data_IF_081404176024
#
_entry.id   IF_081404176024
#
_cell.length_a   1.000
_cell.length_b   1.000
_cell.length_c   1.000
_cell.angle_alpha   90.00
_cell.angle_beta   90.00
_cell.angle_gamma   90.00
#
_symmetry.space_group_name_H-M   'P 1'
#
loop_
_entity.id
_entity.type
_entity.pdbx_description
1 polymer ?
#
# COMPACT_ATOMS: atom_id res chain seq x y z
N UNK A 1 28.06 15.03 16.24
CA UNK A 1 28.46 14.26 14.93
C UNK A 1 27.54 14.29 13.32
N UNK A 2 26.43 14.06 13.81
CA UNK A 2 25.29 13.70 12.58
C UNK A 2 24.57 14.93 11.80
N UNK A 3 24.42 16.36 12.61
CA UNK A 3 24.66 17.17 11.40
C UNK A 3 25.55 17.88 10.69
N UNK A 4 27.27 17.58 10.82
CA UNK A 4 28.22 18.07 10.03
C UNK A 4 28.31 17.45 8.12
N UNK A 5 27.80 15.52 8.66
CA UNK A 5 27.54 15.08 7.57
C UNK A 5 26.59 15.55 6.66
N UNK A 6 25.81 15.94 6.85
CA UNK A 6 24.66 16.57 5.80
C UNK A 6 25.31 18.09 5.04
N UNK A 7 25.82 18.69 5.76
CA UNK A 7 26.37 19.66 5.36
C UNK A 7 28.08 19.59 4.06
N UNK A 8 28.92 18.55 4.48
CA UNK A 8 29.76 17.77 3.46
C UNK A 8 28.90 17.12 1.78
N UNK A 9 28.05 16.79 2.58
CA UNK A 9 27.19 16.12 1.04
C UNK A 9 26.61 17.18 0.40
N UNK A 10 25.95 18.50 0.79
CA UNK A 10 25.04 19.36 0.37
C UNK A 10 26.25 20.24 -0.62
N UNK A 11 27.88 20.50 -0.17
CA UNK A 11 28.72 21.29 -0.55
C UNK A 11 29.56 20.68 -2.03
N UNK A 12 29.50 19.52 -2.08
CA UNK A 12 29.70 18.63 -3.20
C UNK A 12 29.06 18.29 -4.21
N UNK A 13 28.20 19.05 -4.10
CA UNK A 13 26.73 19.59 -5.45
C UNK A 13 26.48 20.11 -5.82
N UNK A 14 27.16 21.42 -5.20
CA UNK A 14 27.14 23.05 -5.48
C UNK A 14 28.78 22.97 -6.75
N UNK A 15 29.56 22.48 -5.95
CA UNK A 15 30.83 22.35 -6.73
C UNK A 15 30.85 22.01 -8.45
N UNK A 16 30.05 20.99 -8.41
CA UNK A 16 29.73 20.19 -10.25
C UNK A 16 28.89 21.44 -10.84
N UNK A 17 27.95 21.92 -10.20
CA UNK A 17 26.91 23.05 -11.00
C UNK A 17 27.78 24.23 -11.50
N UNK A 18 28.54 24.65 -10.81
CA UNK A 18 29.06 26.06 -11.25
C UNK A 18 30.16 25.52 -12.76
N UNK A 19 30.68 24.13 -12.81
CA UNK A 19 31.24 24.29 -14.41
C UNK A 19 30.14 24.01 -15.49
N UNK A 20 28.96 23.92 -15.16
CA UNK A 20 27.61 23.43 -16.24
C UNK A 20 27.45 24.57 -16.65
N UNK A 21 27.18 25.79 -15.79
CA UNK A 21 26.61 27.29 -15.99
C UNK A 21 27.96 27.97 -17.31
N UNK A 22 29.36 27.62 -17.46
CA UNK A 22 30.07 28.30 -18.16
C UNK A 22 30.20 27.93 -19.45
N UNK A 23 29.48 26.91 -20.01
CA UNK A 23 29.00 26.40 -21.37
C UNK A 23 27.94 27.14 -22.34
N UNK A 24 27.07 28.03 -21.62
CA UNK A 24 25.92 28.48 -22.02
C UNK A 24 25.79 30.10 -21.98
N UNK A 25 27.11 30.43 -22.69
CA UNK A 25 27.56 31.59 -22.90
C UNK A 25 28.15 32.41 -23.66
N UNK A 26 28.13 31.29 -24.75
CA UNK A 26 28.61 32.08 -26.13
C UNK A 26 27.30 31.42 -27.66
N UNK A 27 26.57 32.59 -27.63
CA UNK A 27 26.26 32.84 -28.77
C UNK A 27 24.97 33.58 -28.34
N UNK A 28 25.26 34.84 -28.93
CA UNK A 28 24.04 35.87 -29.24
C UNK A 28 24.12 36.40 -30.50
N UNK A 29 22.99 35.86 -31.50
CA UNK A 29 22.83 36.57 -32.44
C UNK A 29 21.74 36.37 -32.80
N UNK A 30 20.59 37.38 -32.98
CA UNK A 30 19.28 36.94 -32.63
C UNK A 30 18.29 36.96 -34.28
N UNK A 31 19.16 35.87 -35.53
CA UNK A 31 19.20 36.05 -36.49
C UNK A 31 18.66 34.48 -36.56
N UNK A 32 18.90 33.54 -36.02
CA UNK A 32 18.24 31.92 -36.25
C UNK A 32 17.39 31.53 -35.83
N UNK A 33 16.48 32.13 -34.86
CA UNK A 33 15.28 32.06 -34.06
C UNK A 33 14.10 31.82 -35.04
N UNK A 34 14.25 32.60 -36.25
CA UNK A 34 13.23 32.67 -37.49
C UNK A 34 13.48 31.37 -38.41
N UNK A 35 14.19 30.85 -38.33
CA UNK A 35 14.47 29.44 -39.56
C UNK A 35 13.90 28.17 -38.60
N UNK A 36 14.49 28.40 -37.33
CA UNK A 36 14.53 27.01 -36.67
C UNK A 36 13.26 26.95 -36.36
N UNK A 37 12.14 27.64 -36.06
CA UNK A 37 10.62 27.45 -36.01
C UNK A 37 9.93 26.86 -37.49
N UNK A 38 10.44 26.86 -37.82
CA UNK A 38 9.71 26.61 -39.84
C UNK A 38 9.72 24.83 -40.49
N UNK A 39 11.18 23.93 -40.01
CA UNK A 39 11.16 23.09 -40.57
C UNK A 39 11.48 21.96 -39.28
N UNK A 40 10.82 21.80 -38.45
CA UNK A 40 10.29 20.62 -37.77
C UNK A 40 8.82 20.43 -37.29
N UNK A 41 7.81 20.84 -38.39
CA UNK A 41 6.68 20.29 -38.28
C UNK A 41 5.83 18.77 -38.67
N UNK A 42 7.50 17.83 -38.58
CA UNK A 42 7.34 16.58 -38.45
C UNK A 42 7.45 16.32 -37.00
N UNK A 43 6.13 15.39 -36.37
CA UNK A 43 5.94 14.71 -35.09
C UNK A 43 6.88 13.60 -35.18
N UNK A 44 8.06 14.27 -34.31
CA UNK A 44 9.16 12.98 -33.67
C UNK A 44 8.18 12.59 -32.59
N UNK A 45 7.42 11.77 -32.47
CA UNK A 45 6.67 10.94 -31.11
C UNK A 45 8.05 10.59 -30.33
N UNK A 46 8.90 10.58 -29.88
CA UNK A 46 9.86 10.44 -29.23
C UNK A 46 9.34 9.27 -28.48
N UNK A 47 9.86 8.04 -28.74
CA UNK A 47 9.18 6.61 -28.14
C UNK A 47 10.75 6.47 -27.15
N UNK A 48 9.64 7.86 -26.09
CA UNK A 48 10.37 7.16 -24.22
C UNK A 48 9.86 5.82 -24.26
N UNK A 49 11.47 4.86 -23.66
CA UNK A 49 10.52 3.53 -23.83
C UNK A 49 9.73 3.07 -22.51
N UNK A 50 8.97 2.52 -22.93
CA UNK A 50 7.97 1.84 -21.60
C UNK A 50 8.59 1.99 -20.34
N UNK A 51 8.94 2.48 -19.22
CA UNK A 51 9.17 2.07 -18.13
C UNK A 51 9.31 0.71 -17.25
N UNK A 52 9.87 0.03 -16.83
CA UNK A 52 9.40 -0.89 -16.75
C UNK A 52 9.42 -1.06 -15.38
N UNK A 53 8.77 -2.39 -14.68
CA UNK A 53 8.33 -2.62 -13.44
C UNK A 53 10.03 -3.32 -12.34
N UNK A 54 9.70 -2.55 -11.24
CA UNK A 54 11.16 -2.89 -10.70
C UNK A 54 11.13 -4.54 -10.84
N UNK A 55 10.07 -5.46 -10.25
CA UNK A 55 10.48 -7.04 -10.67
C UNK A 55 10.37 -7.33 -11.71
N UNK A 56 10.22 -6.75 -13.15
CA UNK A 56 10.81 -7.31 -14.43
C UNK A 56 11.83 -7.13 -14.42
N UNK A 57 12.87 -6.09 -14.00
CA UNK A 57 13.89 -5.76 -14.00
C UNK A 57 14.72 -6.32 -13.10
N UNK A 58 14.87 -7.00 -11.98
CA UNK A 58 15.26 -7.47 -10.96
C UNK A 58 15.04 -8.95 -10.97
N UNK A 59 14.31 -9.41 -11.97
CA UNK A 59 13.83 -10.75 -12.00
C UNK A 59 14.83 -11.58 -13.39
N UNK A 60 14.60 -13.07 -13.42
CA UNK A 60 15.27 -13.78 -13.93
C UNK A 60 14.02 -14.69 -14.77
N UNK A 61 14.04 -15.41 -15.80
CA UNK A 61 13.42 -16.17 -16.44
C UNK A 61 12.85 -17.18 -15.24
N UNK A 62 11.42 -17.15 -15.04
CA UNK A 62 10.87 -17.86 -14.22
C UNK A 62 10.38 -17.23 -12.84
N UNK A 63 10.54 -15.72 -12.92
CA UNK A 63 10.65 -15.14 -11.89
C UNK A 63 11.20 -15.01 -10.70
N UNK A 64 12.53 -15.49 -11.06
CA UNK A 64 13.11 -15.76 -9.84
C UNK A 64 14.16 -14.43 -9.13
N UNK A 65 14.00 -13.83 -8.34
CA UNK A 65 14.85 -12.58 -8.22
C UNK A 65 16.85 -12.80 -8.19
N UNK A 66 17.30 -12.02 -8.31
CA UNK A 66 18.75 -12.14 -8.38
C UNK A 66 18.87 -12.32 -6.88
N UNK A 67 20.18 -12.57 -6.71
CA UNK A 67 20.85 -13.13 -5.29
C UNK A 67 20.44 -11.54 -4.09
N UNK A 68 21.31 -10.83 -5.01
CA UNK A 68 21.20 -9.41 -4.24
C UNK A 68 19.97 -8.98 -3.69
N UNK A 69 18.90 -8.92 -4.68
CA UNK A 69 17.72 -8.26 -4.91
C UNK A 69 16.86 -9.08 -3.82
N UNK A 70 17.00 -10.40 -3.98
CA UNK A 70 16.43 -11.15 -2.86
C UNK A 70 17.05 -11.27 -1.22
N UNK A 71 18.65 -10.78 -1.13
CA UNK A 71 18.51 -10.36 0.16
C UNK A 71 18.26 -9.36 0.54
N UNK A 72 18.10 -8.21 -0.47
CA UNK A 72 17.62 -7.09 0.06
C UNK A 72 15.77 -7.37 0.13
N UNK A 73 15.05 -7.88 -0.09
CA UNK A 73 13.77 -8.12 0.47
C UNK A 73 13.97 -8.89 1.36
N UNK A 74 15.15 -9.66 2.07
CA UNK A 74 15.08 -10.58 3.64
C UNK A 74 15.42 -9.59 4.23
N UNK A 75 15.82 -8.56 4.08
CA UNK A 75 16.29 -7.44 5.10
C UNK A 75 15.04 -6.60 5.25
N UNK A 76 14.19 -5.96 4.15
CA UNK A 76 13.24 -5.08 4.32
C UNK A 76 12.14 -5.89 5.43
N UNK A 77 11.77 -7.50 5.09
CA UNK A 77 11.47 -8.45 6.03
C UNK A 77 11.66 -8.64 7.40
N UNK A 78 13.03 -8.74 7.93
CA UNK A 78 13.26 -8.76 9.03
C UNK A 78 13.42 -7.48 9.59
N UNK A 79 13.50 -6.35 9.02
CA UNK A 79 13.01 -5.04 10.17
C UNK A 79 11.59 -4.99 10.15
N UNK A 80 10.89 -5.85 9.27
CA UNK A 80 9.23 -5.28 9.55
C UNK A 80 8.78 -6.40 11.28
N UNK A 81 9.28 -7.60 11.01
CA UNK A 81 9.37 -9.24 11.71
C UNK A 81 9.54 -8.23 13.80
N UNK A 82 11.18 -7.64 13.35
CA UNK A 82 11.33 -7.08 14.80
C UNK A 82 10.55 -6.35 15.49
N UNK A 83 9.09 -5.84 15.05
CA UNK A 83 8.02 -5.25 15.48
C UNK A 83 6.71 -5.99 16.23
N UNK A 84 6.55 -6.83 15.76
CA UNK A 84 5.84 -8.13 16.02
C UNK A 84 6.06 -9.32 17.32
N UNK A 85 5.01 -9.34 18.30
CA UNK A 85 5.46 -10.48 19.40
C UNK A 85 4.90 -11.31 18.81
N UNK A 86 5.44 -12.75 19.45
CA UNK A 86 4.88 -13.65 19.56
C UNK A 86 4.09 -14.23 20.74
N UNK A 87 3.29 -15.00 20.27
CA UNK A 87 1.98 -15.09 22.01
C UNK A 87 2.81 -16.29 22.82
N UNK A 88 2.05 -15.69 23.96
CA UNK A 88 2.53 -16.39 25.12
C UNK A 88 2.65 -17.83 25.22
N UNK A 89 3.22 -18.85 25.58
CA UNK A 89 3.50 -20.89 26.11
C UNK A 89 1.71 -20.73 25.81
N UNK A 90 1.02 -21.73 24.78
CA UNK A 90 -0.07 -21.98 24.89
C UNK A 90 -1.04 -21.44 24.30
N UNK A 91 -0.73 -20.30 24.10
CA UNK A 91 -1.98 -19.41 23.15
C UNK A 91 -1.51 -19.26 21.61
N UNK A 92 -2.84 -18.83 21.38
CA UNK A 92 -3.19 -18.72 19.39
C UNK A 92 -2.38 -17.81 18.79
N UNK A 93 -1.46 -17.64 17.85
CA UNK A 93 -1.05 -16.15 17.50
C UNK A 93 -2.68 -15.78 16.90
N UNK A 94 -2.24 -14.30 16.79
CA UNK A 94 -3.72 -13.25 16.15
C UNK A 94 -3.67 -12.90 15.03
N UNK A 95 -4.09 -13.40 13.82
CA UNK A 95 -4.19 -12.21 12.84
C UNK A 95 -5.07 -11.46 12.87
N UNK A 96 -4.84 -10.20 12.95
CA UNK A 96 -6.14 -9.19 12.34
C UNK A 96 -5.93 -8.73 10.79
N UNK A 97 -7.61 -8.76 10.33
CA UNK A 97 -7.54 -8.95 8.97
C UNK A 97 -8.07 -7.30 8.93
N UNK A 98 -7.65 -6.45 8.25
CA UNK A 98 -8.29 -5.18 7.81
C UNK A 98 -8.76 -4.93 6.82
N UNK A 99 -10.08 -4.16 6.45
CA UNK A 99 -10.83 -4.61 5.06
C UNK A 99 -11.63 -2.89 4.66
N UNK A 100 -12.22 -3.28 3.79
CA UNK A 100 -12.68 -1.64 3.20
C UNK A 100 -12.45 -1.29 1.76
N UNK A 101 -13.80 -0.37 1.62
CA UNK A 101 -13.78 0.28 0.01
C UNK A 101 -12.62 1.14 0.27
N UNK A 102 -11.66 1.44 -1.14
CA UNK A 102 -11.18 2.97 -1.18
C UNK A 102 -11.23 3.76 -0.17
N UNK A 103 -10.79 4.82 0.68
CA UNK A 103 -10.53 6.02 1.18
C UNK A 103 -12.08 5.51 2.44
N UNK A 104 -12.10 4.60 2.91
CA UNK A 104 -13.43 3.56 3.86
C UNK A 104 -12.35 4.47 5.45
N UNK A 105 -11.32 4.84 5.68
CA UNK A 105 -10.98 4.84 6.73
C UNK A 105 -10.01 4.12 7.38
N UNK A 106 -9.73 2.73 6.70
CA UNK A 106 -9.11 1.58 7.34
C UNK A 106 -7.81 2.26 8.62
N UNK A 107 -6.91 3.19 7.99
CA UNK A 107 -5.62 3.20 8.92
C UNK A 107 -6.12 4.13 10.00
N UNK A 108 -7.91 4.83 10.07
CA UNK A 108 -8.03 5.37 11.34
C UNK A 108 -8.37 4.10 12.12
N UNK A 109 -9.58 3.08 11.88
CA UNK A 109 -10.00 2.00 12.74
C UNK A 109 -8.61 1.53 13.27
N UNK A 110 -7.38 1.45 12.19
CA UNK A 110 -6.19 0.90 13.31
C UNK A 110 -5.58 1.59 14.02
N UNK A 111 -5.26 2.82 13.54
CA UNK A 111 -4.87 3.59 15.32
C UNK A 111 -5.66 3.83 16.28
N UNK A 112 -6.82 3.56 16.02
CA UNK A 112 -7.58 4.33 17.07
C UNK A 112 -8.26 3.20 18.02
N UNK A 113 -8.59 2.06 17.31
CA UNK A 113 -9.56 1.23 17.79
C UNK A 113 -8.50 -0.36 17.80
N UNK A 114 -8.07 -0.65 16.62
CA UNK A 114 -7.11 -1.73 16.92
C UNK A 114 -6.12 -1.89 17.61
N UNK A 115 -5.19 -0.82 17.25
CA UNK A 115 -3.64 -0.60 18.04
C UNK A 115 -4.20 -0.61 19.45
N UNK A 116 -4.96 0.18 20.09
CA UNK A 116 -5.36 0.46 21.34
C UNK A 116 -6.02 -0.77 22.05
N UNK A 117 -7.14 -1.62 21.52
CA UNK A 117 -7.18 -3.00 22.16
C UNK A 117 -6.09 -4.28 21.55
N UNK A 118 -5.08 -3.90 20.97
CA UNK A 118 -4.40 -5.07 20.83
C UNK A 118 -2.70 -4.77 21.99
N UNK A 119 -2.67 -3.12 22.31
CA UNK A 119 -1.70 -2.68 23.48
C UNK A 119 -2.55 -2.92 25.18
N UNK A 120 -3.88 -2.60 25.27
CA UNK A 120 -4.97 -3.52 26.26
C UNK A 120 -4.04 -5.03 26.77
N UNK A 121 -3.93 -5.86 25.62
CA UNK A 121 -3.61 -7.12 26.12
C UNK A 121 -2.14 -7.23 25.92
N UNK A 122 -1.29 -6.62 25.69
CA UNK A 122 0.10 -6.17 25.70
C UNK A 122 0.62 -7.05 24.06
N UNK A 123 -0.21 -7.06 23.02
CA UNK A 123 0.32 -7.45 22.14
C UNK A 123 0.88 -6.42 20.94
N UNK A 124 2.20 -6.66 20.13
CA UNK A 124 2.88 -6.09 19.51
C UNK A 124 2.71 -6.50 17.78
N UNK A 125 1.87 -5.96 17.02
CA UNK A 125 1.73 -6.45 15.86
C UNK A 125 2.87 -5.54 14.46
N UNK A 126 3.02 -5.82 13.27
CA UNK A 126 3.24 -5.64 12.40
C UNK A 126 2.30 -5.52 11.17
N UNK A 127 2.16 -4.60 10.47
CA UNK A 127 0.90 -4.47 9.44
C UNK A 127 1.66 -5.25 8.04
N UNK A 128 0.93 -5.82 7.26
CA UNK A 128 1.52 -6.62 6.23
C UNK A 128 0.53 -5.46 5.19
N UNK A 129 1.47 -4.14 4.86
CA UNK A 129 0.67 -3.26 3.33
C UNK A 129 1.71 -3.18 2.60
N UNK A 130 1.63 -3.60 1.47
CA UNK A 130 2.13 -3.62 -0.02
C UNK A 130 2.00 -2.35 0.09
N UNK A 131 1.49 -0.88 0.63
CA UNK A 131 1.67 0.44 0.08
C UNK A 131 2.58 1.01 1.37
N UNK A 132 2.82 0.55 2.36
CA UNK A 132 4.00 1.01 3.31
C UNK A 132 5.28 0.25 3.12
N UNK A 133 5.30 -1.13 2.70
CA UNK A 133 6.32 -1.82 1.91
C UNK A 133 6.64 -1.09 0.77
N UNK A 134 6.18 -0.09 0.14
CA UNK A 134 7.22 0.52 -1.06
C UNK A 134 7.93 1.45 -0.77
N UNK A 135 7.94 1.89 0.81
CA UNK A 135 8.74 2.97 0.83
C UNK A 135 9.99 2.17 1.12
N UNK A 136 10.60 1.12 1.32
CA UNK A 136 11.71 0.02 1.99
C UNK A 136 12.00 -0.26 0.79
N UNK A 137 11.38 0.08 -0.84
CA UNK A 137 11.98 -0.63 -2.01
C UNK A 137 12.90 0.78 -2.61
N UNK A 138 14.50 0.96 -2.40
CA UNK A 138 15.33 1.28 -3.07
C UNK A 138 15.19 2.70 -4.15
N UNK A 139 14.51 2.01 -5.22
CA UNK A 139 14.24 2.85 -6.09
C UNK A 139 12.77 3.81 -6.08
N UNK A 140 11.72 3.24 -5.06
CA UNK A 140 10.67 4.23 -5.02
C UNK A 140 10.64 5.49 -4.84
N UNK A 141 11.57 6.12 -3.90
CA UNK A 141 12.21 7.89 -3.73
C UNK A 141 12.56 7.94 -4.68
N UNK A 142 13.13 7.67 -5.72
CA UNK A 142 13.53 8.16 -6.94
C UNK A 142 12.58 8.18 -8.05
N UNK A 143 11.64 6.99 -8.06
CA UNK A 143 10.57 7.19 -8.59
C UNK A 143 9.50 7.88 -8.83
N UNK A 144 9.06 8.46 -7.54
CA UNK A 144 7.87 9.37 -6.95
C UNK A 144 8.36 10.58 -7.48
N UNK A 145 9.50 11.18 -7.38
CA UNK A 145 10.73 12.71 -8.09
C UNK A 145 10.28 12.22 -9.49
N UNK A 146 10.77 11.34 -9.94
CA UNK A 146 10.82 11.41 -12.25
C UNK A 146 9.40 11.23 -12.06
N UNK A 147 8.46 10.15 -11.91
CA UNK A 147 7.41 9.63 -12.50
C UNK A 147 6.39 9.31 -11.48
N UNK A 148 6.06 10.37 -10.78
CA UNK A 148 5.35 10.51 -9.99
C UNK A 148 3.61 9.71 -9.94
N UNK A 149 2.81 10.02 -10.97
CA UNK A 149 1.67 9.15 -11.36
C UNK A 149 1.99 7.68 -11.49
N UNK A 150 3.26 6.58 -11.94
CA UNK A 150 3.56 5.67 -12.22
C UNK A 150 4.33 5.03 -10.88
N UNK A 151 5.16 5.60 -10.48
CA UNK A 151 6.08 5.14 -8.81
C UNK A 151 5.21 4.03 -8.33
N UNK A 152 4.17 4.28 -8.13
CA UNK A 152 3.88 3.59 -7.11
C UNK A 152 3.00 1.85 -7.42
N UNK A 153 3.10 2.39 -9.51
CA UNK A 153 2.22 1.00 -10.32
C UNK A 153 3.84 0.07 -10.51
N UNK A 154 5.05 0.85 -10.90
CA UNK A 154 6.00 0.14 -10.94
C UNK A 154 6.98 -0.64 -10.05
N UNK A 155 6.43 -0.41 -8.38
CA UNK A 155 6.90 -1.03 -7.98
C UNK A 155 6.32 -2.18 -6.81
N UNK A 156 4.83 -2.18 -7.31
CA UNK A 156 3.56 -2.55 -6.87
C UNK A 156 3.99 -4.53 -6.97
N UNK A 157 4.20 -4.74 -7.49
CA UNK A 157 4.32 -6.54 -7.85
C UNK A 157 5.80 -6.89 -7.24
N UNK A 158 6.61 -6.36 -7.00
CA UNK A 158 7.57 -6.23 -6.14
C UNK A 158 6.98 -6.12 -4.69
N UNK A 159 6.37 -5.40 -4.16
CA UNK A 159 6.21 -5.11 -2.41
C UNK A 159 5.17 -6.16 -1.97
N UNK A 160 4.15 -6.78 -3.56
CA UNK A 160 3.31 -7.56 -3.51
C UNK A 160 3.93 -9.04 -3.18
N UNK A 161 5.57 -8.98 -3.82
CA UNK A 161 6.17 -10.44 -3.20
C UNK A 161 6.52 -10.30 -2.13
N UNK A 162 7.14 -9.30 -1.96
CA UNK A 162 7.81 -9.35 -0.25
C UNK A 162 6.33 -9.20 0.27
N UNK A 163 5.28 -8.88 0.24
CA UNK A 163 4.57 -8.79 1.70
C UNK A 163 3.95 -10.27 1.76
N UNK A 164 3.83 -10.88 0.28
CA UNK A 164 4.13 -12.29 0.81
C UNK A 164 4.88 -13.44 1.33
N UNK A 165 6.02 -12.94 1.59
CA UNK A 165 7.25 -13.09 2.01
C UNK A 165 7.43 -12.85 3.43
N UNK A 166 7.07 -11.82 3.86
CA UNK A 166 7.07 -11.41 5.32
C UNK A 166 5.68 -12.30 6.00
N UNK A 167 4.49 -12.24 5.32
CA UNK A 167 3.34 -13.67 6.20
C UNK A 167 3.83 -14.56 5.91
N UNK A 168 4.68 -15.03 5.00
CA UNK A 168 5.46 -16.28 5.61
C UNK A 168 6.23 -16.77 6.54
N UNK A 169 7.19 -15.97 6.74
CA UNK A 169 8.04 -15.68 7.64
C UNK A 169 7.48 -15.62 9.46
N UNK A 170 6.11 -14.54 9.21
CA UNK A 170 5.16 -14.28 10.35
C UNK A 170 4.48 -15.83 10.75
N UNK A 171 4.21 -16.07 9.83
CA UNK A 171 3.36 -17.67 10.31
C UNK A 171 4.09 -18.57 10.89
N UNK A 172 5.72 -18.77 9.87
CA UNK A 172 6.66 -19.56 10.57
C UNK A 172 6.78 -19.55 11.93
N UNK A 173 7.14 -18.10 12.46
CA UNK A 173 7.55 -17.60 13.56
C UNK A 173 6.53 -17.37 14.43
N UNK A 174 5.19 -17.69 13.75
CA UNK A 174 3.80 -18.19 14.88
C UNK A 174 3.67 -16.50 15.54
N UNK A 175 3.92 -15.65 14.82
CA UNK A 175 3.94 -14.13 15.49
C UNK A 175 2.41 -13.43 14.80
N UNK A 176 2.02 -12.60 16.33
CA UNK A 176 1.40 -11.55 15.63
C UNK A 176 1.39 -10.67 14.10
N UNK A 177 -0.05 -10.29 13.58
CA UNK A 177 0.21 -9.35 12.58
C UNK A 177 -1.03 -8.66 12.38
N UNK A 178 -0.52 -7.46 11.69
CA UNK A 178 -2.04 -7.05 10.87
C UNK A 178 -1.54 -7.26 9.36
N UNK A 179 -2.83 -7.69 8.49
CA UNK A 179 -3.10 -8.04 7.05
C UNK A 179 -4.03 -6.92 6.55
N UNK A 180 -3.91 -5.82 6.00
CA UNK A 180 -4.37 -4.63 5.17
C UNK A 180 -4.74 -5.11 3.69
N UNK A 181 -5.70 -4.97 3.73
CA UNK A 181 -6.52 -4.46 1.96
C UNK A 181 -7.52 -4.26 1.85
N UNK A 182 -7.99 -4.05 0.91
CA UNK A 182 -9.28 -3.69 0.11
C UNK A 182 -10.52 -4.99 0.93
N UNK A 183 -10.31 -5.96 0.95
CA UNK A 183 -11.21 -7.25 0.99
C UNK A 183 -12.30 -7.48 -0.26
N UNK A 184 -11.71 -6.41 -1.47
CA UNK A 184 -12.61 -6.67 -2.75
C UNK A 184 -12.25 -7.97 -3.60
N UNK A 185 -11.51 -8.57 -2.61
CA UNK A 185 -11.28 -10.04 -3.52
C UNK A 185 -11.65 -11.26 -3.14
N UNK A 186 -13.12 -11.64 -3.03
CA UNK A 186 -13.55 -13.21 -2.37
C UNK A 186 -12.72 -13.86 -1.86
N UNK A 187 -12.27 -14.51 -3.23
CA UNK A 187 -11.33 -16.01 -3.20
C UNK A 187 -10.25 -15.94 -3.04
N UNK A 188 -9.34 -15.06 -2.95
CA UNK A 188 -8.06 -14.43 -2.35
C UNK A 188 -8.63 -14.55 -0.83
N UNK A 189 -9.34 -13.84 0.22
CA UNK A 189 -10.10 -13.84 1.49
C UNK A 189 -10.31 -15.36 2.12
N UNK A 190 -10.97 -16.09 0.82
CA UNK A 190 -11.43 -17.49 0.71
C UNK A 190 -10.00 -18.18 1.82
N UNK A 191 -8.95 -18.10 0.70
CA UNK A 191 -7.43 -18.67 0.92
C UNK A 191 -6.91 -18.70 1.88
N UNK A 192 -6.34 -17.05 2.07
CA UNK A 192 -5.97 -16.53 3.81
C UNK A 192 -6.87 -16.85 4.51
N UNK A 193 -7.57 -16.84 4.65
CA UNK A 193 -8.52 -17.38 6.05
C UNK A 193 -8.19 -19.07 6.43
N UNK A 194 -8.31 -19.52 5.14
CA UNK A 194 -7.86 -21.08 5.35
C UNK A 194 -6.32 -21.14 5.41
N UNK A 195 -5.38 -20.37 5.30
CA UNK A 195 -4.06 -20.20 5.59
C UNK A 195 -4.00 -19.65 6.66
N UNK A 196 -4.60 -19.11 7.25
CA UNK A 196 -4.35 -18.86 8.74
C UNK A 196 -4.82 -19.65 9.82
N UNK A 197 -6.21 -19.97 9.55
CA UNK A 197 -6.57 -21.24 10.47
C UNK A 197 -5.75 -22.36 10.17
N UNK A 198 -5.00 -22.99 9.09
CA UNK A 198 -4.46 -24.14 9.16
C UNK A 198 -3.02 -24.19 9.63
N UNK A 199 -2.60 -22.66 9.96
CA UNK A 199 -1.50 -22.13 10.80
C UNK A 199 -1.60 -22.17 12.06
N UNK A 200 -3.03 -22.56 12.49
CA UNK A 200 -3.07 -22.27 14.13
C UNK A 200 -3.80 -20.82 14.83
N UNK A 201 -3.97 -20.08 13.70
CA UNK A 201 -3.90 -18.13 14.08
C UNK A 201 -5.74 -18.38 14.69
N UNK A 202 -5.37 -17.36 15.55
CA UNK A 202 -7.01 -16.93 15.62
C UNK A 202 -7.37 -15.29 14.83
N UNK A 203 -8.70 -15.25 14.36
CA UNK A 203 -8.87 -14.83 12.84
C UNK A 203 -9.68 -13.09 13.61
N UNK A 204 -9.33 -11.54 13.54
CA UNK A 204 -10.26 -11.30 13.58
C UNK A 204 -10.33 -10.64 12.39
N UNK A 205 -11.67 -9.92 11.83
CA UNK A 205 -11.81 -8.92 10.94
C UNK A 205 -12.44 -8.01 11.28
N UNK A 206 -11.86 -6.82 10.96
CA UNK A 206 -12.02 -5.64 11.02
C UNK A 206 -12.39 -4.55 9.83
N UNK A 207 -13.56 -4.45 9.16
CA UNK A 207 -13.83 -4.18 7.89
C UNK A 207 -14.81 -2.44 8.62
N UNK A 208 -13.90 -1.65 7.32
CA UNK A 208 -14.51 -0.02 7.58
C UNK A 208 -15.56 0.02 6.32
N UNK A 209 -16.64 0.81 6.19
CA UNK A 209 -17.93 1.51 5.30
C UNK A 209 -17.85 2.57 5.39
N UNK A 210 -18.27 3.21 4.00
CA UNK A 210 -18.78 4.24 3.79
C UNK A 210 -19.42 4.52 2.43
N UNK A 211 -20.44 5.82 2.32
CA UNK A 211 -20.93 5.36 0.92
C UNK A 211 -20.11 6.08 -0.33
N UNK A 212 -20.23 5.04 -1.64
CA UNK A 212 -19.51 5.23 -2.18
C UNK A 212 -19.43 6.86 -2.86
N UNK A 213 -20.19 7.68 -3.14
CA UNK A 213 -19.96 9.50 -2.92
C UNK A 213 -19.24 9.87 -1.85
N UNK A 214 -19.15 9.71 -0.83
CA UNK A 214 -18.08 10.17 0.24
C UNK A 214 -16.72 9.41 0.06
N UNK A 215 -16.77 8.56 -0.74
CA UNK A 215 -15.05 7.48 -0.85
C UNK A 215 -14.99 8.46 -2.31
N UNK A 216 -15.67 8.76 -2.79
CA UNK A 216 -14.91 9.54 -4.20
C UNK A 216 -14.84 11.03 -3.86
N UNK A 217 -15.71 11.31 -3.23
CA UNK A 217 -14.60 12.32 -2.56
C UNK A 217 -14.00 12.75 -1.63
N UNK A 218 -13.81 12.08 -0.92
CA UNK A 218 -12.06 11.43 -0.18
C UNK A 218 -11.14 11.12 -0.86
N UNK A 219 -11.02 10.75 -2.05
CA UNK A 219 -10.15 10.55 -2.91
C UNK A 219 -9.79 11.50 -3.49
N UNK A 220 -10.82 12.47 -3.83
CA UNK A 220 -10.67 13.65 -4.86
C UNK A 220 -9.69 14.71 -3.56
N UNK A 221 -9.89 14.64 -2.75
CA UNK A 221 -9.45 15.61 -1.51
C UNK A 221 -7.96 14.83 -1.17
N UNK A 222 -7.70 13.45 -1.32
CA UNK A 222 -6.56 12.91 -1.45
C UNK A 222 -5.48 13.55 -2.29
N UNK A 223 -6.39 12.68 -3.08
CA UNK A 223 -5.13 13.41 -4.82
C UNK A 223 -4.54 15.16 -4.86
N UNK A 224 -5.42 15.84 -4.41
CA UNK A 224 -4.82 17.25 -4.06
C UNK A 224 -3.79 17.40 -3.34
N UNK A 225 -3.68 16.52 -2.60
CA UNK A 225 -2.60 16.87 -1.14
C UNK A 225 -1.11 15.94 -1.51
N UNK A 226 -1.91 14.44 -2.60
CA UNK A 226 -1.08 13.25 -2.93
C UNK A 226 -0.29 13.66 -4.05
N UNK A 227 -0.82 14.26 -5.26
CA UNK A 227 -0.68 13.99 -6.75
C UNK A 227 -1.16 12.23 -6.88
N UNK A 228 -1.87 11.67 -6.09
CA UNK A 228 -2.18 10.37 -6.44
C UNK A 228 -3.19 10.55 -6.90
N UNK A 229 -3.90 9.83 -8.43
CA UNK A 229 -4.81 9.71 -8.39
C UNK A 229 -5.27 7.86 -8.38
N UNK A 230 -6.90 7.78 -8.32
CA UNK A 230 -7.32 6.55 -8.39
C UNK A 230 -8.13 6.59 -9.08
N UNK A 231 -8.04 5.64 -10.78
CA UNK A 231 -9.53 5.37 -11.25
C UNK A 231 -10.77 5.14 -10.80
N UNK A 232 -11.91 6.34 -11.36
CA UNK A 232 -13.08 5.71 -10.33
C UNK A 232 -13.54 4.58 -10.34
N UNK A 233 -13.33 3.66 -11.97
CA UNK A 233 -13.99 1.93 -11.58
C UNK A 233 -13.34 1.46 -10.37
N UNK A 234 -12.04 1.72 -9.70
CA UNK A 234 -11.25 0.98 -9.01
C UNK A 234 -12.50 1.33 -7.71
N UNK A 235 -12.80 2.80 -7.35
CA UNK A 235 -13.27 3.08 -5.95
C UNK A 235 -14.23 2.29 -6.11
N UNK A 236 -15.07 2.26 -6.73
CA UNK A 236 -16.59 1.42 -7.55
C UNK A 236 -16.58 0.30 -7.29
N UNK A 237 -15.70 -0.29 -8.15
CA UNK A 237 -15.37 -2.00 -7.82
C UNK A 237 -15.29 -2.15 -6.36
N UNK A 238 -14.24 -1.58 -5.76
CA UNK A 238 -13.99 -1.71 -4.19
C UNK A 238 -15.02 -1.49 -3.47
N UNK A 239 -15.95 -0.66 -3.54
CA UNK A 239 -17.37 -0.39 -2.52
C UNK A 239 -17.99 -1.83 -2.76
N UNK A 240 -18.34 -2.27 -4.16
CA UNK A 240 -19.33 -2.89 -4.52
C UNK A 240 -19.09 -4.89 -3.87
N UNK A 241 -17.46 -5.06 -4.18
CA UNK A 241 -17.24 -6.39 -4.04
C UNK A 241 -17.17 -6.16 -2.48
N UNK A 242 -16.99 -5.65 -1.21
CA UNK A 242 -16.69 -6.20 -0.03
C UNK A 242 -17.62 -6.51 0.60
N UNK A 243 -19.12 -6.20 0.60
CA UNK A 243 -19.95 -6.58 1.30
C UNK A 243 -20.31 -7.52 1.01
N UNK A 244 -20.51 -8.25 -0.72
CA UNK A 244 -20.29 -9.70 -0.54
C UNK A 244 -19.26 -10.14 -0.10
N UNK A 245 -17.70 -10.09 0.31
CA UNK A 245 -16.54 -10.72 0.17
C UNK A 245 -16.62 -10.84 2.04
N UNK A 246 -17.48 -9.88 3.05
CA UNK A 246 -17.91 -10.17 3.97
C UNK A 246 -19.03 -11.20 4.04
N UNK A 247 -19.89 -10.92 3.69
CA UNK A 247 -21.48 -12.16 3.45
C UNK A 247 -20.16 -13.77 3.72
N UNK A 248 -19.42 -13.77 3.11
CA UNK A 248 -18.63 -14.67 2.25
C UNK A 248 -17.52 -15.60 3.70
N UNK A 249 -16.92 -14.67 4.26
CA UNK A 249 -16.26 -14.68 5.36
C UNK A 249 -16.46 -14.89 6.74
N UNK A 250 -17.53 -13.89 7.34
CA UNK A 250 -17.62 -13.57 8.38
C UNK A 250 -17.72 -14.80 9.16
N UNK A 251 -18.27 -16.04 9.06
CA UNK A 251 -18.63 -17.41 9.28
C UNK A 251 -17.51 -18.20 9.47
N UNK A 252 -16.52 -17.47 8.83
CA UNK A 252 -14.78 -18.55 8.98
C UNK A 252 -14.03 -17.64 9.89
N UNK A 253 -14.25 -16.45 10.14
CA UNK A 253 -12.93 -16.03 11.23
C UNK A 253 -13.89 -16.15 12.61
N UNK A 254 -12.88 -15.85 13.61
CA UNK A 254 -13.37 -16.19 15.17
C UNK A 254 -14.13 -14.99 15.72
N UNK A 255 -13.90 -13.93 14.88
CA UNK A 255 -14.48 -12.41 15.08
C UNK A 255 -14.25 -11.56 13.90
N UNK A 256 -15.43 -10.99 13.81
CA UNK A 256 -15.52 -9.92 12.69
C UNK A 256 -16.29 -8.57 13.50
N UNK A 257 -16.25 -7.38 12.68
CA UNK A 257 -16.53 -6.23 13.28
C UNK A 257 -16.37 -5.11 11.76
N UNK A 258 -18.04 -5.21 11.79
CA UNK A 258 -17.73 -3.84 10.27
C UNK A 258 -18.58 -2.50 11.26
N UNK A 259 -17.50 -1.40 10.44
CA UNK A 259 -18.16 0.09 10.82
C UNK A 259 -18.21 1.06 9.98
N UNK A 260 -19.26 1.23 10.29
CA UNK A 260 -19.72 2.88 9.33
C UNK A 260 -18.08 3.66 9.74
N UNK A 261 -18.17 4.61 8.68
CA UNK A 261 -16.91 5.67 9.07
C UNK A 261 -17.37 7.26 8.43
N UNK A 262 -18.69 7.35 8.15
CA UNK A 262 -19.26 8.43 7.46
C UNK A 262 -18.98 10.06 8.41
N UNK A 263 -18.98 9.35 9.92
CA UNK A 263 -19.25 10.89 10.91
C UNK A 263 -18.75 10.23 12.07
N UNK A 264 -17.89 9.25 12.04
CA UNK A 264 -17.37 8.70 12.69
C UNK A 264 -16.93 7.13 12.70
N UNK A 265 -16.01 6.50 13.49
CA UNK A 265 -16.53 4.97 13.77
C UNK A 265 -17.73 4.50 14.40
N UNK A 266 -18.86 4.01 13.65
CA UNK A 266 -19.85 3.60 14.64
C UNK A 266 -20.08 1.94 14.64
N UNK A 267 -19.61 0.74 15.18
CA UNK A 267 -20.21 0.11 14.54
C UNK A 267 -21.19 -0.76 14.42
N UNK A 268 -21.43 -1.16 12.97
CA UNK A 268 -22.83 -1.62 12.82
C UNK A 268 -23.37 -3.05 12.90
N UNK A 269 -21.83 -3.88 12.44
CA UNK A 269 -22.11 -5.52 12.66
C UNK A 269 -20.98 -6.13 13.59
N UNK A 270 -21.06 -6.71 14.18
CA UNK A 270 -20.57 -8.34 14.64
C UNK A 270 -21.05 -9.37 14.56
N UNK A 271 -20.14 -10.05 15.07
CA UNK A 271 -20.86 -11.82 15.82
C UNK A 271 -22.01 -11.54 16.59
N UNK A 272 -22.11 -10.49 17.26
CA UNK A 272 -22.97 -10.60 18.45
C UNK A 272 -24.00 -9.35 18.53
N UNK A 273 -23.89 -8.97 17.69
CA UNK A 273 -25.04 -7.46 17.30
C UNK A 273 -24.80 -6.84 15.87
N UNK A 274 -26.11 -6.53 15.52
CA UNK A 274 -26.30 -5.98 14.47
C UNK A 274 -27.23 -4.76 14.39
N UNK A 275 -26.95 -3.63 13.41
CA UNK A 275 -27.45 -2.41 13.47
C UNK A 275 -28.22 -2.68 12.06
N UNK A 276 -29.62 -3.04 12.08
CA UNK A 276 -30.68 -3.18 10.95
C UNK A 276 -30.47 -2.26 9.89
N UNK A 277 -30.49 -0.97 9.72
CA UNK A 277 -30.49 -0.32 9.03
C UNK A 277 -29.25 0.13 8.11
N UNK A 278 -28.06 0.66 9.00
CA UNK A 278 -27.02 0.34 8.48
C UNK A 278 -26.18 -0.64 7.81
N UNK A 279 -26.08 -1.77 8.61
CA UNK A 279 -26.22 -2.98 7.93
C UNK A 279 -26.51 -3.51 6.64
N UNK A 280 -27.99 -3.24 6.80
CA UNK A 280 -28.53 -3.15 4.93
C UNK A 280 -28.15 -2.49 4.08
N UNK A 281 -28.00 -1.13 4.40
CA UNK A 281 -27.08 -0.24 4.00
C UNK A 281 -25.71 -0.58 3.71
N UNK A 282 -25.12 -1.24 3.95
CA UNK A 282 -23.77 -1.85 3.68
C UNK A 282 -23.71 -2.83 2.72
N UNK A 283 -24.64 -3.59 2.84
CA UNK A 283 -24.92 -5.21 2.25
C UNK A 283 -25.82 -4.50 0.42
N UNK A 284 -26.63 -3.48 0.73
CA UNK A 284 -27.11 -3.44 -0.60
C UNK A 284 -25.87 -2.38 -1.87
N UNK A 285 -25.10 -2.09 -0.88
CA UNK A 285 -23.86 -1.77 -2.45
C UNK A 285 -23.23 -3.20 -3.03
N UNK A 286 -23.82 -3.82 -2.50
CA UNK A 286 -22.92 -5.08 -3.29
C UNK A 286 -24.02 -5.98 -4.26
N UNK A 287 -25.03 -5.44 -4.57
CA UNK A 287 -26.00 -5.40 -5.54
C UNK A 287 -25.55 -4.65 -7.03
#
# INVERSE_FOLDING_TARGET
MHRLVKVIYKMKIMKTLYHFRKIISYCRTSMEKHYFHRTLGKKFKRHSPKLKETKTVYSFAGNKYSKKRHAMHINIVNEFMKQASSPKNGEKPIVVLIGGGTASGKTTIRQTVIKKKLIERSICTVTVDPDEIKDYIPEYELLKKKHPNDAARLVHKESLDISELLVKRLIRHRKHFMHEGTMARTQKYKKLIKKFKKAGYEIHAYIVDIPLELAKQRVAERAKISGREIPPHIIENTHKLVPHTVEVIKNRVDRYYVYDNRNGLVLIASNDYIEPGLYDEFLKKGE
#
